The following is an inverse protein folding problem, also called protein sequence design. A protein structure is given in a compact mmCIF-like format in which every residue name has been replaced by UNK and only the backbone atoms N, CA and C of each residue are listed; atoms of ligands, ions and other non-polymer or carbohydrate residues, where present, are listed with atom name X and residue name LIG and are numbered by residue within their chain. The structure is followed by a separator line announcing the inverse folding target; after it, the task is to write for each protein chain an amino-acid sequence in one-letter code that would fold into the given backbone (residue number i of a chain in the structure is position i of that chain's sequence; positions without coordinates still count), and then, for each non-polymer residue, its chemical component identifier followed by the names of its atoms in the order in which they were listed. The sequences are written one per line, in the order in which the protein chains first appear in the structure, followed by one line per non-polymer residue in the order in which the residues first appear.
data_IF_266678110208
#
_entry.id   IF_266678110208
#
_cell.length_a   1.000
_cell.length_b   1.000
_cell.length_c   1.000
_cell.angle_alpha   90.00
_cell.angle_beta   90.00
_cell.angle_gamma   90.00
#
_symmetry.space_group_name_H-M   'P 1'
#
loop_
_entity.id
_entity.type
_entity.pdbx_description
1 polymer ?
#
# COMPACT_ATOMS: atom_id res chain seq x y z
N UNK A 1 -18.55 -15.65 52.24
CA UNK A 1 -18.77 -15.81 50.73
C UNK A 1 -20.26 -16.42 50.54
N UNK A 2 -20.89 -15.60 49.60
CA UNK A 2 -21.70 -16.07 49.20
C UNK A 2 -22.31 -15.66 47.65
N UNK A 3 -22.67 -16.49 46.58
CA UNK A 3 -22.58 -16.33 45.22
C UNK A 3 -23.41 -15.27 44.83
N UNK A 4 -23.74 -14.39 44.90
CA UNK A 4 -25.25 -14.21 43.61
C UNK A 4 -24.92 -14.30 42.50
N UNK A 5 -26.22 -15.55 42.72
CA UNK A 5 -27.22 -15.87 41.79
C UNK A 5 -27.62 -14.65 41.16
N UNK A 6 -27.03 -14.02 39.84
CA UNK A 6 -27.78 -12.94 39.13
C UNK A 6 -29.52 -13.20 38.59
N UNK A 7 -30.18 -12.76 39.12
CA UNK A 7 -31.34 -13.36 39.15
C UNK A 7 -32.11 -12.47 37.66
N UNK A 8 -32.06 -13.50 36.65
CA UNK A 8 -32.05 -13.17 35.15
C UNK A 8 -33.70 -12.73 34.86
N UNK A 9 -33.49 -11.55 34.86
CA UNK A 9 -34.81 -10.61 34.46
C UNK A 9 -35.85 -11.16 33.46
N UNK A 10 -36.17 -11.91 33.66
CA UNK A 10 -37.29 -12.69 32.82
C UNK A 10 -38.05 -11.70 31.82
N UNK A 11 -37.34 -10.81 31.15
CA UNK A 11 -37.99 -10.03 30.14
C UNK A 11 -39.21 -11.50 29.19
N UNK A 12 -40.41 -11.22 29.05
CA UNK A 12 -41.32 -12.03 28.42
C UNK A 12 -41.17 -11.77 27.13
N UNK A 13 -39.61 -12.13 26.56
CA UNK A 13 -39.28 -12.87 25.39
C UNK A 13 -39.89 -14.18 24.98
N UNK A 14 -40.68 -14.02 23.40
CA UNK A 14 -40.93 -15.27 23.27
C UNK A 14 -39.67 -16.79 23.05
N UNK A 15 -40.12 -17.70 23.85
CA UNK A 15 -39.05 -18.93 23.50
C UNK A 15 -39.04 -19.66 22.60
N UNK A 16 -38.42 -19.48 21.70
CA UNK A 16 -38.36 -20.02 19.89
C UNK A 16 -38.45 -21.70 20.28
N UNK A 17 -38.24 -22.33 21.14
CA UNK A 17 -38.53 -23.63 21.27
C UNK A 17 -39.64 -23.69 21.91
N UNK A 18 -40.14 -23.34 22.55
CA UNK A 18 -42.06 -23.72 22.69
C UNK A 18 -42.48 -23.47 21.32
N UNK A 19 -41.87 -22.16 20.54
CA UNK A 19 -42.42 -22.18 18.97
C UNK A 19 -42.25 -23.74 18.34
N UNK A 20 -40.98 -24.14 18.44
CA UNK A 20 -40.69 -25.33 17.43
C UNK A 20 -41.81 -26.18 18.51
N UNK A 21 -41.33 -26.76 19.21
CA UNK A 21 -42.39 -28.02 20.03
C UNK A 21 -43.72 -27.75 19.69
N UNK A 22 -44.80 -26.30 19.67
CA UNK A 22 -45.90 -26.68 19.12
C UNK A 22 -46.37 -27.14 17.74
N UNK A 23 -45.44 -26.42 16.73
CA UNK A 23 -45.18 -27.30 15.50
C UNK A 23 -45.18 -28.62 15.70
N UNK A 24 -43.93 -29.66 16.10
CA UNK A 24 -43.75 -30.51 16.27
C UNK A 24 -45.49 -30.99 16.83
N UNK A 25 -45.94 -30.95 17.56
CA UNK A 25 -47.01 -31.58 18.34
C UNK A 25 -47.71 -31.34 17.54
N UNK A 26 -48.34 -30.09 16.87
CA UNK A 26 -49.29 -29.87 15.64
C UNK A 26 -49.13 -31.08 14.54
N UNK A 27 -48.10 -32.07 13.97
CA UNK A 27 -47.52 -32.49 13.51
C UNK A 27 -47.59 -34.34 13.96
N UNK A 28 -47.97 -34.37 14.99
CA UNK A 28 -48.07 -35.37 15.99
C UNK A 28 -46.88 -36.14 15.98
N UNK A 29 -45.99 -35.58 15.95
CA UNK A 29 -44.12 -36.00 15.75
C UNK A 29 -43.70 -36.70 16.88
N UNK A 30 -43.13 -37.19 17.56
CA UNK A 30 -42.54 -37.70 18.85
C UNK A 30 -41.37 -36.87 18.88
N UNK A 31 -40.64 -36.78 20.15
CA UNK A 31 -39.32 -35.67 20.38
C UNK A 31 -38.68 -36.59 19.95
N UNK A 32 -38.56 -38.03 20.19
CA UNK A 32 -37.30 -39.40 19.48
C UNK A 32 -37.36 -39.39 18.30
N UNK A 33 -38.25 -39.12 17.72
CA UNK A 33 -38.38 -39.47 15.99
C UNK A 33 -38.03 -38.27 15.34
N UNK A 34 -37.81 -36.78 16.46
CA UNK A 34 -37.67 -35.83 15.25
C UNK A 34 -36.43 -36.00 15.47
N UNK A 35 -35.50 -35.93 16.74
CA UNK A 35 -34.27 -36.42 17.68
C UNK A 35 -33.38 -36.84 16.35
N UNK A 36 -33.91 -38.21 15.76
CA UNK A 36 -33.41 -39.19 14.81
C UNK A 36 -33.11 -38.50 13.61
N UNK A 37 -34.54 -37.73 13.20
CA UNK A 37 -33.91 -36.85 12.05
C UNK A 37 -32.81 -35.95 11.76
N UNK A 38 -33.27 -35.16 13.10
CA UNK A 38 -31.63 -34.58 13.04
C UNK A 38 -30.67 -34.70 13.55
N UNK A 39 -30.36 -35.99 14.18
CA UNK A 39 -29.06 -36.58 14.51
C UNK A 39 -29.10 -35.79 15.62
N UNK A 40 -29.46 -35.55 16.32
CA UNK A 40 -29.48 -35.15 17.78
C UNK A 40 -29.87 -36.36 18.91
N UNK A 41 -29.03 -35.80 20.28
CA UNK A 41 -30.12 -36.46 21.18
C UNK A 41 -30.86 -35.75 21.48
N UNK A 42 -32.29 -37.29 22.35
CA UNK A 42 -33.42 -36.54 22.90
C UNK A 42 -33.48 -35.00 23.89
N UNK A 43 -31.96 -35.72 24.94
CA UNK A 43 -31.68 -34.74 25.43
C UNK A 43 -32.02 -32.98 25.40
N UNK A 44 -30.93 -33.08 24.33
CA UNK A 44 -30.57 -31.83 23.84
C UNK A 44 -31.88 -31.20 22.91
N UNK A 45 -32.60 -31.77 22.37
CA UNK A 45 -33.80 -31.89 21.74
C UNK A 45 -34.80 -30.60 22.63
N UNK A 46 -34.97 -31.46 24.01
CA UNK A 46 -35.35 -31.56 24.73
C UNK A 46 -35.09 -30.03 25.63
N UNK A 47 -33.97 -29.93 26.14
CA UNK A 47 -33.40 -28.96 26.63
C UNK A 47 -33.81 -27.60 25.23
N UNK A 48 -33.51 -27.77 24.45
CA UNK A 48 -34.12 -26.98 23.04
C UNK A 48 -35.26 -26.27 23.28
N UNK A 49 -35.96 -27.71 23.43
CA UNK A 49 -38.23 -26.99 23.54
C UNK A 49 -38.46 -26.51 24.76
N UNK A 50 -37.38 -26.72 25.70
CA UNK A 50 -37.65 -25.74 27.08
C UNK A 50 -37.14 -24.83 27.04
N UNK A 51 -36.20 -24.15 26.32
CA UNK A 51 -35.65 -23.05 26.33
C UNK A 51 -34.19 -23.21 27.05
N UNK A 52 -33.35 -24.28 27.81
CA UNK A 52 -32.36 -24.47 28.22
C UNK A 52 -31.21 -24.54 27.50
N UNK A 53 -30.81 -23.32 27.29
CA UNK A 53 -30.22 -23.50 25.99
C UNK A 53 -28.50 -23.48 26.88
N UNK A 54 -28.64 -23.31 27.91
CA UNK A 54 -27.00 -23.10 28.56
C UNK A 54 -26.63 -24.60 29.40
N UNK A 55 -27.55 -25.69 28.57
CA UNK A 55 -27.59 -27.04 28.95
C UNK A 55 -26.90 -27.64 27.82
N UNK A 56 -26.95 -26.72 26.08
CA UNK A 56 -26.58 -27.32 25.46
C UNK A 56 -24.86 -27.16 25.10
N UNK A 57 -24.35 -27.67 24.27
CA UNK A 57 -22.94 -27.53 23.81
C UNK A 57 -22.26 -25.80 23.91
N UNK A 58 -23.22 -25.07 23.63
CA UNK A 58 -22.85 -23.61 23.63
C UNK A 58 -24.17 -23.15 22.54
N UNK A 59 -23.66 -21.78 22.49
CA UNK A 59 -24.93 -20.67 21.84
C UNK A 59 -24.96 -21.37 20.34
N UNK A 60 -23.63 -21.21 19.84
CA UNK A 60 -23.56 -21.69 18.06
C UNK A 60 -23.75 -22.80 17.84
N UNK A 61 -23.91 -23.61 18.78
CA UNK A 61 -24.50 -25.22 18.42
C UNK A 61 -25.85 -25.50 18.52
N UNK A 62 -25.99 -24.28 19.54
CA UNK A 62 -28.30 -24.21 19.85
C UNK A 62 -28.69 -23.64 18.18
N UNK A 63 -27.88 -22.39 18.17
CA UNK A 63 -28.36 -21.68 16.87
C UNK A 63 -28.51 -22.50 16.35
N UNK A 64 -27.83 -23.31 15.28
CA UNK A 64 -27.42 -24.74 14.54
C UNK A 64 -28.81 -25.19 14.29
N UNK A 65 -29.22 -25.85 15.70
CA UNK A 65 -30.10 -27.09 16.00
C UNK A 65 -31.89 -25.95 15.51
N UNK A 66 -31.47 -24.93 16.16
CA UNK A 66 -32.88 -24.06 16.20
C UNK A 66 -33.23 -23.82 14.85
N UNK A 67 -32.14 -23.61 13.90
CA UNK A 67 -32.06 -23.65 12.34
C UNK A 67 -32.65 -25.32 12.03
N UNK A 68 -31.63 -26.11 12.21
CA UNK A 68 -31.90 -27.86 11.66
C UNK A 68 -33.68 -27.70 11.90
N UNK A 69 -34.12 -27.58 13.14
CA UNK A 69 -35.50 -27.78 13.48
C UNK A 69 -36.53 -27.37 12.59
N UNK A 70 -36.47 -25.93 12.55
CA UNK A 70 -37.30 -25.22 12.21
C UNK A 70 -37.21 -25.61 9.95
N UNK A 71 -36.16 -25.90 9.64
CA UNK A 71 -36.23 -26.58 8.51
C UNK A 71 -36.71 -27.68 8.50
N UNK A 72 -36.51 -28.82 8.77
CA UNK A 72 -37.39 -30.07 9.15
C UNK A 72 -38.56 -29.79 9.37
N UNK A 73 -38.97 -28.70 10.10
CA UNK A 73 -40.57 -28.09 10.37
C UNK A 73 -41.16 -27.37 9.45
N UNK A 74 -40.58 -26.98 8.06
CA UNK A 74 -40.53 -26.10 7.19
C UNK A 74 -41.08 -24.87 7.79
N UNK A 75 -40.67 -24.38 9.21
CA UNK A 75 -40.89 -23.24 9.04
C UNK A 75 -39.42 -22.43 8.52
N UNK A 76 -39.95 -20.81 9.04
CA UNK A 76 -38.74 -19.66 8.82
C UNK A 76 -37.78 -20.08 9.63
N UNK A 77 -36.56 -20.47 9.26
CA UNK A 77 -35.67 -19.84 10.08
C UNK A 77 -34.91 -19.48 10.13
N UNK A 78 -35.01 -18.19 9.44
CA UNK A 78 -34.36 -16.88 9.90
C UNK A 78 -35.64 -16.04 10.91
N UNK A 79 -36.35 -15.87 11.04
CA UNK A 79 -37.54 -15.50 12.04
C UNK A 79 -37.17 -16.51 13.62
N UNK A 80 -36.90 -17.99 13.49
CA UNK A 80 -36.53 -18.87 14.59
C UNK A 80 -35.42 -18.50 15.13
N UNK A 81 -33.95 -18.00 14.44
CA UNK A 81 -32.88 -17.61 14.23
C UNK A 81 -32.77 -16.59 15.37
N UNK A 82 -33.59 -15.55 14.66
CA UNK A 82 -33.68 -14.00 15.36
C UNK A 82 -34.22 -14.00 16.69
N UNK A 83 -35.75 -15.07 16.83
CA UNK A 83 -35.77 -14.90 18.25
C UNK A 83 -34.82 -15.95 19.24
N UNK A 84 -33.88 -16.75 18.75
CA UNK A 84 -33.27 -17.12 19.54
C UNK A 84 -31.77 -16.47 20.05
N UNK A 85 -31.46 -15.39 19.03
CA UNK A 85 -30.69 -14.51 19.32
C UNK A 85 -31.46 -13.54 20.56
N UNK A 86 -32.56 -13.04 20.12
CA UNK A 86 -32.91 -12.35 20.90
C UNK A 86 -33.53 -12.77 22.09
N UNK A 87 -33.72 -14.13 22.66
CA UNK A 87 -33.91 -14.66 23.53
C UNK A 87 -32.64 -15.02 24.93
N UNK A 88 -31.62 -15.29 23.97
CA UNK A 88 -29.96 -15.65 24.54
C UNK A 88 -29.40 -14.56 24.64
N UNK A 89 -29.67 -13.59 24.08
CA UNK A 89 -29.03 -11.77 23.79
C UNK A 89 -27.66 -12.44 23.49
N UNK A 90 -27.78 -13.40 22.05
CA UNK A 90 -26.32 -13.63 21.49
C UNK A 90 -26.90 -13.17 20.19
N UNK A 91 -26.03 -11.55 19.45
CA UNK A 91 -26.28 -11.56 18.65
C UNK A 91 -25.32 -12.31 17.80
N UNK A 92 -25.33 -12.71 16.67
CA UNK A 92 -24.35 -13.61 15.41
C UNK A 92 -22.81 -13.41 15.66
N UNK A 93 -22.42 -12.06 16.33
CA UNK A 93 -21.36 -11.89 16.74
C UNK A 93 -20.19 -12.60 18.18
N UNK A 94 -19.97 -13.57 17.80
CA UNK A 94 -19.01 -13.88 18.62
C UNK A 94 -19.66 -14.11 19.99
N UNK A 95 -20.62 -15.18 20.64
CA UNK A 95 -20.52 -15.50 22.44
C UNK A 95 -18.92 -16.34 22.10
N UNK A 96 -17.84 -16.33 22.72
CA UNK A 96 -16.58 -16.56 22.74
C UNK A 96 -16.80 -17.81 23.54
N UNK A 97 -17.42 -18.98 23.05
CA UNK A 97 -17.15 -19.95 23.72
C UNK A 97 -14.99 -20.12 23.57
N UNK A 98 -14.67 -20.63 24.43
CA UNK A 98 -13.38 -21.34 25.10
C UNK A 98 -13.48 -22.83 24.08
N UNK A 99 -12.84 -22.81 22.52
CA UNK A 99 -13.10 -23.91 21.75
C UNK A 99 -11.70 -23.67 21.48
N UNK A 100 -10.74 -24.44 22.71
CA UNK A 100 -9.35 -25.10 22.68
C UNK A 100 -9.35 -26.10 21.00
N UNK A 101 -8.64 -25.07 19.97
CA UNK A 101 -8.86 -25.53 18.92
C UNK A 101 -9.05 -24.38 17.72
N UNK A 102 -7.90 -23.53 17.29
CA UNK A 102 -8.09 -22.81 16.64
C UNK A 102 -7.67 -23.12 15.01
N UNK A 103 -8.70 -24.25 14.43
CA UNK A 103 -8.32 -24.27 13.33
C UNK A 103 -9.26 -22.98 12.25
N UNK A 104 -8.09 -21.91 11.85
CA UNK A 104 -7.81 -20.89 11.00
C UNK A 104 -8.77 -20.64 10.36
N UNK A 105 -10.20 -20.01 10.25
CA UNK A 105 -11.14 -19.81 9.05
C UNK A 105 -10.64 -19.35 7.85
N UNK A 106 -11.34 -20.45 7.27
CA UNK A 106 -10.79 -19.97 5.33
C UNK A 106 -11.28 -18.49 5.39
N UNK A 107 -10.30 -17.86 5.38
CA UNK A 107 -10.07 -16.33 5.46
C UNK A 107 -10.57 -16.04 3.99
N UNK A 108 -11.92 -15.13 4.15
CA UNK A 108 -13.17 -14.90 3.03
C UNK A 108 -12.42 -13.81 2.79
N UNK A 109 -11.34 -14.19 1.83
CA UNK A 109 -10.66 -12.99 1.33
C UNK A 109 -11.64 -11.90 0.44
N UNK A 110 -12.28 -10.80 1.08
CA UNK A 110 -13.17 -9.92 1.12
C UNK A 110 -12.58 -9.12 -0.46
N UNK A 111 -13.61 -8.61 -1.30
CA UNK A 111 -13.14 -8.43 -2.79
C UNK A 111 -12.03 -7.03 -2.38
N UNK A 112 -12.74 -6.42 -1.00
CA UNK A 112 -11.79 -4.67 -0.67
C UNK A 112 -10.50 -5.68 -0.54
N UNK A 113 -9.99 -6.51 0.10
CA UNK A 113 -8.29 -6.50 0.22
C UNK A 113 -8.10 -6.39 -1.38
N UNK A 114 -8.49 -7.94 -2.03
CA UNK A 114 -7.88 -7.61 -3.87
C UNK A 114 -8.10 -6.10 -4.15
N UNK A 115 -8.66 -5.16 -3.72
CA UNK A 115 -8.65 -3.71 -4.73
C UNK A 115 -8.25 -3.10 -3.92
N UNK A 116 -7.54 -3.28 -2.88
CA UNK A 116 -6.62 -2.49 -2.13
C UNK A 116 -4.92 -2.68 -2.57
N UNK A 117 -4.61 -3.95 -2.65
CA UNK A 117 -4.03 -4.88 -3.26
C UNK A 117 -3.53 -4.61 -4.41
N UNK A 118 -4.17 -4.03 -5.27
CA UNK A 118 -4.41 -3.88 -6.81
C UNK A 118 -4.19 -2.53 -7.05
N UNK A 119 -4.81 -1.71 -6.08
CA UNK A 119 -4.61 0.12 -5.99
C UNK A 119 -3.00 -0.06 -5.76
N UNK A 120 -2.56 -0.78 -4.66
CA UNK A 120 -1.54 -0.21 -4.13
C UNK A 120 -0.06 -0.59 -5.45
N UNK A 121 -0.46 -2.03 -6.17
CA UNK A 121 0.37 -2.22 -7.13
C UNK A 121 0.32 -1.08 -8.03
N UNK A 122 -0.52 -1.14 -8.67
CA UNK A 122 -0.65 0.08 -9.54
C UNK A 122 0.13 1.48 -9.30
N UNK A 123 -0.38 2.36 -7.89
CA UNK A 123 0.57 2.86 -7.62
C UNK A 123 2.03 2.77 -7.46
N UNK A 124 2.75 2.09 -7.47
CA UNK A 124 4.08 1.08 -7.59
C UNK A 124 4.37 1.39 -8.45
N UNK A 125 3.51 0.99 -9.84
CA UNK A 125 4.33 0.52 -11.20
C UNK A 125 4.02 2.26 -11.62
N UNK A 126 3.22 3.13 -11.68
CA UNK A 126 3.02 4.27 -12.06
C UNK A 126 4.28 5.18 -11.36
N UNK A 127 4.48 5.12 -10.16
CA UNK A 127 5.68 5.68 -9.22
C UNK A 127 6.97 5.53 -9.90
N UNK A 128 7.27 4.01 -10.08
CA UNK A 128 8.36 3.49 -10.60
C UNK A 128 8.81 4.03 -12.00
N UNK A 129 7.68 3.77 -12.92
CA UNK A 129 7.40 4.67 -14.05
C UNK A 129 7.79 6.12 -14.39
N UNK A 130 7.09 6.51 -13.28
CA UNK A 130 7.57 8.18 -13.58
C UNK A 130 8.92 8.49 -12.93
N UNK A 131 9.45 7.59 -11.82
CA UNK A 131 10.98 8.23 -11.29
C UNK A 131 12.09 7.68 -12.28
N UNK A 132 11.97 6.41 -13.07
CA UNK A 132 12.03 6.23 -13.88
C UNK A 132 12.50 7.07 -15.49
N UNK A 133 11.48 7.72 -16.27
CA UNK A 133 11.40 8.82 -16.63
C UNK A 133 12.16 9.75 -16.55
N UNK A 134 11.63 10.49 -15.45
CA UNK A 134 12.79 11.15 -14.60
C UNK A 134 14.12 11.09 -14.68
N UNK A 135 14.66 9.80 -14.78
CA UNK A 135 15.88 9.61 -14.36
C UNK A 135 16.17 9.56 -16.17
N UNK A 136 15.80 9.27 -17.24
CA UNK A 136 16.62 9.45 -17.84
C UNK A 136 16.42 10.36 -18.99
N UNK A 137 15.27 11.47 -18.64
CA UNK A 137 15.28 12.47 -18.94
C UNK A 137 16.12 13.40 -18.32
N UNK A 138 17.04 13.26 -17.09
CA UNK A 138 18.22 13.52 -16.67
C UNK A 138 19.64 13.00 -17.18
N UNK A 139 19.53 12.04 -17.89
CA UNK A 139 20.42 11.70 -18.52
C UNK A 139 20.55 11.56 -20.22
N UNK A 140 19.46 12.26 -20.55
CA UNK A 140 19.29 12.76 -21.68
C UNK A 140 20.04 13.91 -21.88
N UNK A 141 19.89 14.94 -20.83
CA UNK A 141 20.66 16.41 -20.78
C UNK A 141 22.07 16.47 -20.42
N UNK A 142 22.35 15.04 -20.20
CA UNK A 142 23.80 14.79 -19.75
C UNK A 142 24.54 14.45 -20.94
N UNK A 143 24.33 14.07 -22.20
CA UNK A 143 24.50 12.76 -23.05
C UNK A 143 24.48 14.53 -24.51
N UNK A 144 23.94 15.34 -23.96
CA UNK A 144 23.62 16.99 -24.96
C UNK A 144 24.95 17.37 -24.90
N UNK A 145 25.36 17.73 -23.29
CA UNK A 145 27.11 18.56 -22.91
C UNK A 145 27.72 17.54 -23.02
N UNK A 146 27.95 16.39 -23.48
CA UNK A 146 29.22 15.44 -23.22
C UNK A 146 30.01 15.93 -25.06
N UNK A 147 28.98 15.98 -26.37
CA UNK A 147 28.95 15.96 -27.43
C UNK A 147 29.79 17.08 -28.29
N UNK A 148 29.95 18.46 -27.70
CA UNK A 148 30.24 19.50 -28.05
C UNK A 148 32.09 19.63 -28.19
N UNK A 149 32.90 18.54 -28.03
CA UNK A 149 33.75 18.70 -27.91
C UNK A 149 34.70 17.50 -28.58
N UNK A 150 34.46 17.29 -29.91
CA UNK A 150 34.56 16.23 -30.32
C UNK A 150 35.81 16.53 -31.36
N UNK A 151 37.04 16.73 -31.41
CA UNK A 151 38.20 17.19 -32.02
C UNK A 151 38.19 16.92 -33.07
N UNK A 152 38.33 17.34 -34.36
CA UNK A 152 38.96 17.13 -35.23
C UNK A 152 40.33 17.01 -35.53
N UNK A 153 40.74 16.00 -35.31
CA UNK A 153 42.04 15.46 -36.09
C UNK A 153 42.26 15.71 -37.58
N UNK A 154 42.87 16.68 -37.85
CA UNK A 154 43.12 16.67 -39.85
C UNK A 154 44.94 15.99 -39.79
N UNK A 155 45.10 14.76 -40.20
CA UNK A 155 46.63 14.54 -40.43
C UNK A 155 47.20 15.04 -41.86
N UNK A 156 47.76 15.88 -41.74
CA UNK A 156 48.38 16.44 -42.20
C UNK A 156 49.87 15.50 -42.73
N UNK A 157 50.39 15.16 -44.17
CA UNK A 157 50.87 13.99 -44.99
C UNK A 157 52.32 14.50 -44.86
N UNK A 158 52.74 14.99 -43.75
CA UNK A 158 54.66 14.90 -43.24
C UNK A 158 55.03 14.81 -41.81
N UNK A 159 53.61 13.98 -41.03
CA UNK A 159 54.23 13.80 -39.41
C UNK A 159 54.65 14.55 -38.60
N UNK A 160 54.57 15.47 -38.12
CA UNK A 160 55.09 16.39 -37.06
C UNK A 160 54.11 17.31 -36.91
N UNK A 161 53.47 16.90 -35.40
CA UNK A 161 52.63 17.72 -34.83
C UNK A 161 53.01 18.88 -33.92
N UNK A 162 52.62 20.14 -34.97
CA UNK A 162 52.75 21.33 -34.11
C UNK A 162 51.24 21.60 -33.79
N UNK A 163 51.71 21.68 -32.34
CA UNK A 163 50.25 22.17 -31.47
C UNK A 163 50.44 23.57 -31.53
N UNK A 164 49.38 24.30 -32.14
CA UNK A 164 48.93 26.01 -31.91
C UNK A 164 47.87 25.97 -31.20
N UNK A 165 48.00 26.74 -30.12
CA UNK A 165 46.76 27.25 -29.12
C UNK A 165 45.78 28.16 -29.48
N UNK A 166 44.82 27.65 -30.00
CA UNK A 166 43.97 28.96 -30.88
C UNK A 166 43.60 29.73 -29.03
N UNK A 167 44.61 30.82 -28.64
CA UNK A 167 44.01 31.77 -28.27
C UNK A 167 44.73 33.13 -28.62
N UNK A 168 44.50 33.26 -29.65
CA UNK A 168 45.23 34.26 -30.70
C UNK A 168 43.85 35.14 -30.36
N UNK A 169 43.78 36.52 -29.38
CA UNK A 169 42.61 37.74 -30.00
C UNK A 169 42.76 38.35 -31.53
N UNK A 170 41.92 38.68 -31.77
CA UNK A 170 41.88 39.06 -33.00
C UNK A 170 42.95 40.67 -33.20
N UNK A 171 44.46 40.38 -33.89
CA UNK A 171 44.57 42.15 -33.54
C UNK A 171 44.53 42.16 -34.81
N UNK A 172 44.10 43.06 -35.13
CA UNK A 172 43.17 44.07 -36.52
C UNK A 172 44.68 44.51 -37.06
N UNK A 173 44.96 43.60 -38.39
CA UNK A 173 45.79 44.43 -39.62
C UNK A 173 46.47 45.52 -39.56
N UNK A 174 47.82 45.60 -39.26
CA UNK A 174 48.94 46.12 -39.47
C UNK A 174 49.67 45.29 -40.42
N UNK A 175 50.30 45.90 -41.85
CA UNK A 175 50.97 45.61 -42.76
C UNK A 175 52.40 45.74 -42.31
N UNK A 176 53.24 44.77 -43.09
CA UNK A 176 54.75 44.38 -43.35
C UNK A 176 55.80 44.95 -42.79
N UNK A 177 56.77 43.53 -42.59
CA UNK A 177 57.68 43.82 -42.59
C UNK A 177 59.15 43.81 -42.02
N UNK A 178 60.12 42.66 -41.93
CA UNK A 178 61.14 43.08 -41.33
C UNK A 178 62.50 42.24 -41.96
N UNK A 179 63.82 42.37 -42.17
CA UNK A 179 64.74 43.26 -41.34
C UNK A 179 66.05 44.11 -41.97
N UNK A 180 66.30 45.32 -41.72
CA UNK A 180 67.67 45.88 -42.07
C UNK A 180 68.38 46.37 -40.94
N UNK A 181 69.70 45.57 -40.38
CA UNK A 181 70.32 46.13 -39.41
C UNK A 181 70.97 47.18 -39.27
N UNK A 182 71.28 47.99 -37.75
CA UNK A 182 72.64 48.16 -37.91
C UNK A 182 72.93 48.60 -36.55
N UNK A 183 73.36 48.19 -35.48
CA UNK A 183 74.48 47.98 -34.29
C UNK A 183 74.83 49.85 -34.39
N UNK A 184 74.73 50.41 -32.99
CA UNK A 184 75.74 51.36 -32.44
C UNK A 184 74.92 51.67 -31.31
N UNK A 185 75.75 50.70 -29.88
CA UNK A 185 76.13 51.63 -28.70
C UNK A 185 77.10 52.19 -28.72
N UNK A 186 77.46 53.02 -27.55
CA UNK A 186 77.27 53.48 -26.07
C UNK A 186 77.24 54.71 -25.71
N UNK A 187 76.84 54.82 -24.28
CA UNK A 187 77.58 55.57 -23.52
C UNK A 187 76.49 57.04 -22.88
N UNK A 188 76.07 56.72 -22.29
CA UNK A 188 76.57 57.72 -21.26
C UNK A 188 76.96 59.26 -21.33
N UNK A 189 76.27 60.15 -20.62
CA UNK A 189 76.59 60.90 -19.78
C UNK A 189 75.58 61.93 -19.31
N UNK A 190 74.82 62.32 -17.93
CA UNK A 190 73.88 63.42 -17.90
C UNK A 190 74.89 64.69 -17.66
N UNK A 191 74.26 65.68 -17.81
CA UNK A 191 74.74 67.20 -16.95
C UNK A 191 73.20 67.88 -17.22
N UNK A 192 72.31 69.02 -16.18
CA UNK A 192 71.33 69.78 -16.59
C UNK A 192 71.64 71.29 -16.27
N UNK A 193 70.92 72.00 -16.87
CA UNK A 193 70.83 73.37 -16.74
C UNK A 193 71.03 74.41 -17.57
N UNK A 194 69.66 74.95 -17.64
CA UNK A 194 69.74 76.64 -18.22
C UNK A 194 69.74 77.09 -19.58
N UNK A 195 69.19 77.98 -20.14
CA UNK A 195 68.32 78.67 -19.77
C UNK A 195 67.89 79.17 -21.49
N UNK A 196 66.61 79.89 -21.67
CA UNK A 196 66.21 80.37 -22.85
C UNK A 196 67.24 81.57 -23.20
N UNK A 197 66.15 82.67 -24.13
CA UNK A 197 65.64 82.53 -25.27
C UNK A 197 66.00 83.22 -27.08
N UNK A 198 64.66 82.98 -27.28
CA UNK A 198 64.08 83.98 -28.39
C UNK A 198 65.27 83.59 -29.70
N UNK A 199 64.17 84.13 -30.88
CA UNK A 199 64.28 84.21 -32.58
C UNK A 199 65.06 85.40 -33.01
N UNK A 200 65.47 85.87 -33.64
CA UNK A 200 65.53 86.51 -34.86
C UNK A 200 67.01 86.90 -35.48
N UNK A 201 66.97 87.52 -36.88
CA UNK A 201 66.45 87.36 -37.81
C UNK A 201 65.94 86.37 -39.58
#
# INVERSE_FOLDING_TARGET
MKAAHPEVVATTRVNPGETLRQARESRSWSLPDVALRLNLTVTSLSNLENGNFEKLPGHTFARGYVRAYAKLLGLDQTALVEQFDQFTGTDGKGSSVHALGRIEEPVRLSHNILRIVSLLLLVILVGGGFVWWQDQASLRGKDQSGLNMEHVEVESADGTTQIHPLDEPEEPAVVEAPPAGQTSLPLNAGAPASEAPSAAP
#
